data_IF_270156837298
#
_entry.id   IF_270156837298
#
_cell.length_a   1.000
_cell.length_b   1.000
_cell.length_c   1.000
_cell.angle_alpha   90.00
_cell.angle_beta   90.00
_cell.angle_gamma   90.00
#
_symmetry.space_group_name_H-M   'P 1'
#
loop_
_entity.id
_entity.type
_entity.pdbx_description
1 polymer ?
#
# COMPACT_ATOMS: atom_id res chain seq x y z
N UNK A 1 -9.82 26.75 -13.48
CA UNK A 1 -9.68 25.31 -12.75
C UNK A 1 -10.48 24.40 -14.06
N UNK A 2 -9.19 23.36 -14.56
CA UNK A 2 -9.91 22.63 -15.34
C UNK A 2 -9.92 21.11 -15.23
N UNK A 3 -10.34 20.55 -15.79
CA UNK A 3 -10.91 18.62 -15.45
C UNK A 3 -9.10 18.48 -15.34
N UNK A 4 -7.88 18.80 -15.82
CA UNK A 4 -6.74 18.35 -15.42
C UNK A 4 -6.03 18.58 -14.27
N UNK A 5 -6.97 19.69 -13.50
CA UNK A 5 -6.34 20.06 -12.17
C UNK A 5 -7.35 19.03 -11.38
N UNK A 6 -8.37 19.16 -11.62
CA UNK A 6 -9.10 17.67 -11.14
C UNK A 6 -9.10 16.37 -10.95
N UNK A 7 -8.41 15.84 -12.39
CA UNK A 7 -7.52 14.81 -12.48
C UNK A 7 -6.39 14.43 -11.84
N UNK A 8 -5.47 15.30 -11.80
CA UNK A 8 -4.06 15.32 -10.49
C UNK A 8 -4.69 15.61 -9.75
N UNK A 9 -5.78 16.36 -8.98
CA UNK A 9 -5.92 15.94 -7.39
C UNK A 9 -6.66 14.35 -7.33
N UNK A 10 -7.17 14.31 -7.83
CA UNK A 10 -7.61 13.08 -7.85
C UNK A 10 -6.36 11.80 -8.04
N UNK A 11 -6.01 12.00 -8.90
CA UNK A 11 -4.64 10.65 -9.17
C UNK A 11 -3.75 11.21 -7.50
N UNK A 12 -3.35 12.16 -6.99
CA UNK A 12 -2.70 12.12 -6.03
C UNK A 12 -3.55 11.72 -4.74
N UNK A 13 -4.31 12.12 -4.55
CA UNK A 13 -5.74 11.32 -3.03
C UNK A 13 -5.45 10.25 -3.45
N UNK A 14 -6.05 9.66 -4.68
CA UNK A 14 -5.73 8.26 -4.54
C UNK A 14 -4.90 7.56 -4.05
N UNK A 15 -3.49 7.95 -4.76
CA UNK A 15 -2.13 7.59 -4.68
C UNK A 15 -2.02 7.86 -3.02
N UNK A 16 -2.44 8.67 -2.36
CA UNK A 16 -2.41 8.80 -0.83
C UNK A 16 -2.89 8.10 0.19
N UNK A 17 -4.40 7.54 -0.65
CA UNK A 17 -4.78 6.77 -0.02
C UNK A 17 -4.59 5.18 -0.15
N UNK A 18 -4.46 4.58 -0.96
CA UNK A 18 -3.63 3.77 -1.46
C UNK A 18 -2.45 2.92 -0.37
N UNK A 19 -1.74 4.08 -0.42
CA UNK A 19 -0.46 4.10 0.18
C UNK A 19 -0.80 4.55 2.10
N UNK A 20 -1.48 4.37 2.49
CA UNK A 20 -2.39 4.74 3.90
C UNK A 20 -3.19 3.28 3.95
N UNK A 21 -3.51 2.32 3.06
CA UNK A 21 -4.01 1.27 2.80
C UNK A 21 -3.27 0.35 2.78
N UNK A 22 -2.42 0.24 2.45
CA UNK A 22 -1.00 -0.55 2.49
C UNK A 22 -0.55 -0.83 3.74
N UNK A 23 -0.17 0.98 4.32
CA UNK A 23 0.13 0.85 5.57
C UNK A 23 -0.80 -0.06 6.80
N UNK A 24 -2.02 0.10 6.95
CA UNK A 24 -2.46 -0.38 7.56
C UNK A 24 -2.29 -1.89 7.25
N UNK A 25 -2.59 -2.52 6.14
CA UNK A 25 -2.29 -3.72 5.91
C UNK A 25 -1.27 -4.67 6.27
N UNK A 26 -0.40 -3.78 6.50
CA UNK A 26 1.12 -3.99 7.15
C UNK A 26 0.41 -4.43 8.23
N UNK A 27 0.39 -3.55 9.43
CA UNK A 27 0.08 -3.67 10.34
C UNK A 27 -0.76 -4.53 11.01
N UNK A 28 -1.66 -5.13 10.21
CA UNK A 28 -2.66 -5.80 10.06
C UNK A 28 -2.33 -7.30 10.16
N UNK A 29 -1.02 -7.54 9.21
CA UNK A 29 -0.45 -8.67 8.90
C UNK A 29 0.43 -8.69 10.29
N UNK A 30 1.37 -8.13 10.67
CA UNK A 30 1.71 -8.47 11.78
C UNK A 30 0.96 -8.50 12.78
N UNK A 31 0.06 -8.37 13.02
CA UNK A 31 -1.17 -8.21 14.27
C UNK A 31 -1.25 -10.15 14.15
N UNK A 32 -1.56 -10.39 12.49
CA UNK A 32 -1.85 -11.58 12.38
C UNK A 32 -0.99 -12.56 13.00
N UNK A 33 0.02 -12.17 12.32
CA UNK A 33 1.31 -13.15 12.79
C UNK A 33 1.53 -13.16 14.14
N UNK A 34 1.25 -12.41 15.12
CA UNK A 34 1.44 -12.33 16.58
C UNK A 34 0.83 -12.63 17.14
N UNK A 35 -0.72 -13.02 16.37
CA UNK A 35 -1.57 -13.83 17.47
C UNK A 35 -1.87 -15.33 16.84
N UNK A 36 -0.60 -15.83 15.61
CA UNK A 36 -0.43 -16.97 14.99
C UNK A 36 -1.75 -17.46 14.03
N UNK A 37 -2.00 -16.16 13.84
CA UNK A 37 -3.32 -16.64 12.93
C UNK A 37 -2.42 -16.96 11.59
N UNK A 38 -1.22 -16.17 11.05
CA UNK A 38 -0.53 -16.63 10.29
C UNK A 38 0.88 -17.02 10.29
N UNK A 39 1.57 -17.58 9.45
CA UNK A 39 2.77 -18.31 9.72
C UNK A 39 4.17 -16.79 8.94
N UNK A 40 5.07 -17.02 9.39
CA UNK A 40 5.93 -15.82 8.83
C UNK A 40 5.88 -16.20 7.45
N UNK A 41 6.59 -17.38 6.58
CA UNK A 41 6.62 -17.50 5.48
C UNK A 41 5.03 -16.42 4.72
N UNK A 42 3.79 -16.71 4.95
CA UNK A 42 3.34 -16.01 4.51
C UNK A 42 2.74 -14.61 5.12
N UNK A 43 3.39 -14.12 6.20
CA UNK A 43 3.69 -12.79 6.18
C UNK A 43 4.45 -12.34 5.46
N UNK A 44 5.99 -12.69 5.09
CA UNK A 44 6.77 -12.13 4.03
C UNK A 44 6.08 -12.62 2.75
N UNK A 45 5.61 -13.34 2.57
CA UNK A 45 5.06 -13.52 0.89
C UNK A 45 4.10 -12.17 0.75
N UNK A 46 3.09 -11.57 1.73
CA UNK A 46 2.71 -11.07 1.46
C UNK A 46 3.16 -9.40 1.82
N UNK A 47 4.07 -9.62 2.15
CA UNK A 47 4.87 -8.34 2.70
C UNK A 47 5.41 -7.44 1.26
N UNK A 48 5.87 -8.77 0.86
CA UNK A 48 7.05 -8.34 -0.97
C UNK A 48 5.57 -8.26 -2.23
N UNK A 49 4.24 -8.20 -1.69
CA UNK A 49 3.57 -8.20 -2.61
C UNK A 49 3.26 -6.56 -2.03
N UNK A 50 3.13 -6.00 -1.09
CA UNK A 50 2.31 -4.85 -0.46
C UNK A 50 3.73 -3.97 -1.06
N UNK A 51 5.06 -4.36 -0.78
CA UNK A 51 6.24 -3.71 -0.96
C UNK A 51 6.36 -3.35 -2.20
N UNK A 52 5.79 -4.52 -3.38
CA UNK A 52 6.08 -3.92 -4.94
C UNK A 52 4.85 -3.21 -5.44
N UNK A 53 4.32 -3.45 -4.45
CA UNK A 53 2.67 -2.40 -4.84
C UNK A 53 3.19 -1.01 -4.79
N UNK A 54 3.52 -0.70 -3.48
CA UNK A 54 4.23 0.41 -3.08
C UNK A 54 4.63 0.95 -3.64
N UNK A 55 6.32 0.69 -4.07
CA UNK A 55 6.91 0.82 -5.26
C UNK A 55 6.50 1.33 -6.46
N UNK A 56 5.10 0.46 -7.46
CA UNK A 56 4.80 0.80 -8.07
C UNK A 56 3.90 1.93 -8.04
N UNK A 57 3.35 2.47 -6.79
CA UNK A 57 2.83 3.96 -6.32
C UNK A 57 3.85 5.16 -6.16
N UNK A 58 5.30 4.26 -5.70
CA UNK A 58 5.68 5.86 -5.44
C UNK A 58 7.18 5.75 -6.03
N UNK A 59 7.79 4.66 -6.65
CA UNK A 59 8.87 4.46 -7.54
C UNK A 59 9.14 4.56 -8.97
N UNK A 60 8.11 4.88 -9.47
CA UNK A 60 8.00 5.18 -10.54
C UNK A 60 8.05 6.43 -11.62
N UNK A 61 7.60 7.06 -10.35
CA UNK A 61 8.30 9.02 -10.61
C UNK A 61 9.69 8.93 -10.09
N UNK A 62 10.37 8.40 -9.89
CA UNK A 62 11.96 8.44 -9.31
C UNK A 62 12.47 8.51 -10.93
#
# INVERSE_FOLDING_TARGET
ATEADVDGRRAGSYRLLRLATLDAERQRLIQMRDGDEISDGVLHRVERDLDLEQALLTGLNG
#
